data_IF_944412487557
#
_entry.id   IF_944412487557
#
_cell.length_a   1.000
_cell.length_b   1.000
_cell.length_c   1.000
_cell.angle_alpha   90.00
_cell.angle_beta   90.00
_cell.angle_gamma   90.00
#
_symmetry.space_group_name_H-M   'P 1'
#
loop_
_entity.id
_entity.type
_entity.pdbx_description
1 polymer ?
#
# COMPACT_ATOMS: atom_id res chain seq x y z
N UNK A 1 -19.52 3.56 -24.82
CA UNK A 1 -18.23 3.82 -25.69
C UNK A 1 -17.50 3.01 -24.49
N UNK A 2 -16.50 1.94 -24.47
CA UNK A 2 -15.80 1.22 -23.59
C UNK A 2 -14.28 1.94 -23.55
N UNK A 3 -14.22 2.31 -22.14
CA UNK A 3 -12.63 2.44 -22.13
C UNK A 3 -11.96 1.41 -22.12
N UNK A 4 -11.15 1.14 -23.23
CA UNK A 4 -10.02 0.28 -23.17
C UNK A 4 -8.73 1.08 -23.81
N UNK A 5 -8.61 1.72 -22.88
CA UNK A 5 -7.12 2.88 -22.67
C UNK A 5 -6.18 1.63 -22.24
N UNK A 6 -4.63 1.70 -22.56
CA UNK A 6 -3.54 1.33 -22.04
C UNK A 6 -2.77 1.85 -21.10
N UNK A 7 -3.51 2.30 -19.69
CA UNK A 7 -2.78 2.02 -18.13
C UNK A 7 -3.88 2.00 -17.11
N UNK A 8 -4.53 1.31 -16.92
CA UNK A 8 -5.44 1.61 -15.50
C UNK A 8 -4.96 0.46 -14.86
N UNK A 9 -3.50 0.71 -14.06
CA UNK A 9 -2.51 -0.27 -13.10
C UNK A 9 -3.49 0.28 -11.70
N UNK A 10 -3.31 -0.62 -10.87
CA UNK A 10 -3.76 0.26 -9.50
C UNK A 10 -2.90 -0.62 -8.39
N UNK A 11 -2.23 0.41 -7.94
CA UNK A 11 -0.99 0.01 -6.67
C UNK A 11 -1.87 0.15 -5.45
N UNK A 12 -1.82 -0.85 -4.73
CA UNK A 12 -2.07 -1.21 -3.39
C UNK A 12 -1.12 -1.28 -2.53
N UNK A 13 -1.20 -0.01 -1.90
CA UNK A 13 0.29 -0.55 -0.66
C UNK A 13 -0.62 -1.04 0.64
N UNK A 14 0.13 -1.82 0.94
CA UNK A 14 -0.01 -2.68 2.05
C UNK A 14 0.63 -2.36 3.27
N UNK A 15 0.17 -2.16 4.45
CA UNK A 15 0.36 -1.57 6.02
C UNK A 15 -0.23 -2.40 6.82
N UNK A 16 0.32 -2.38 7.70
CA UNK A 16 -0.45 -3.11 9.80
C UNK A 16 -2.14 -2.60 9.27
N UNK A 17 -2.56 -1.44 8.82
CA UNK A 17 -3.65 -0.56 9.11
C UNK A 17 -4.54 -1.60 7.72
N UNK A 18 -3.88 -2.03 7.21
CA UNK A 18 -4.47 -3.05 5.69
C UNK A 18 -5.04 -3.61 6.09
N UNK A 19 -4.04 -5.01 6.61
CA UNK A 19 -4.44 -6.27 7.26
C UNK A 19 -5.34 -6.20 8.93
N UNK A 20 -5.07 -4.50 9.40
CA UNK A 20 -6.03 -4.95 10.66
C UNK A 20 -7.87 -4.55 9.68
N UNK A 21 -8.04 -4.22 8.63
CA UNK A 21 -8.88 -3.82 8.47
C UNK A 21 -9.67 -4.69 7.23
N UNK A 22 -9.04 -5.96 6.95
CA UNK A 22 -9.24 -6.97 6.19
C UNK A 22 -9.24 -7.74 7.15
N UNK A 23 -8.63 -8.61 8.26
CA UNK A 23 -9.00 -9.36 9.10
C UNK A 23 -10.56 -8.83 9.71
N UNK A 24 -10.93 -7.67 10.04
CA UNK A 24 -12.23 -6.88 10.42
C UNK A 24 -12.96 -7.09 9.42
N UNK A 25 -13.10 -7.02 7.99
CA UNK A 25 -13.64 -7.87 7.04
C UNK A 25 -14.05 -9.51 7.12
N UNK A 26 -12.78 -10.14 7.36
CA UNK A 26 -13.15 -11.73 7.38
C UNK A 26 -13.56 -11.49 9.09
N UNK A 27 -14.00 -10.59 9.46
CA UNK A 27 -14.95 -11.26 10.97
C UNK A 27 -14.12 -11.02 12.31
N UNK A 28 -12.87 -10.93 12.17
CA UNK A 28 -11.60 -11.25 13.28
C UNK A 28 -11.47 -9.72 13.78
N UNK A 29 -12.82 -9.10 14.25
CA UNK A 29 -13.35 -8.05 15.25
C UNK A 29 -13.22 -6.49 14.47
N UNK A 30 -13.94 -5.48 14.90
CA UNK A 30 -14.45 -4.29 14.07
C UNK A 30 -12.30 -3.68 14.62
N UNK A 31 -12.33 -2.92 13.64
CA UNK A 31 -11.23 -1.71 13.42
C UNK A 31 -11.53 -0.36 13.44
N UNK A 32 -11.60 0.55 13.70
CA UNK A 32 -11.51 1.74 13.18
C UNK A 32 -10.43 2.89 13.68
N UNK A 33 -9.87 3.48 12.58
CA UNK A 33 -8.53 4.08 13.14
C UNK A 33 -9.13 5.50 13.32
N UNK A 34 -8.39 6.44 14.06
CA UNK A 34 -8.61 7.40 14.08
C UNK A 34 -8.60 8.57 13.05
N UNK A 35 -7.11 8.33 11.95
CA UNK A 35 -7.37 8.61 10.63
C UNK A 35 -8.45 8.82 9.83
N UNK A 36 -8.82 7.57 10.00
CA UNK A 36 -11.06 7.41 9.43
C UNK A 36 -11.58 8.24 9.53
N UNK A 37 -11.88 8.39 10.99
CA UNK A 37 -12.67 9.50 11.74
C UNK A 37 -12.64 11.08 10.96
N UNK A 38 -10.98 10.58 10.92
CA UNK A 38 -10.82 12.52 10.74
C UNK A 38 -10.97 12.86 9.24
N UNK A 39 -10.96 11.66 8.47
CA UNK A 39 -10.94 11.93 7.30
C UNK A 39 -12.31 12.70 6.68
N UNK A 40 -12.17 13.54 5.84
CA UNK A 40 -13.30 14.24 4.59
C UNK A 40 -14.00 12.71 4.06
N UNK A 41 -13.34 11.70 3.55
CA UNK A 41 -13.53 10.64 2.73
C UNK A 41 -13.84 9.49 3.91
N UNK A 42 -14.09 9.40 5.20
CA UNK A 42 -13.75 8.63 5.57
C UNK A 42 -13.31 7.01 5.12
N UNK A 43 -13.17 6.08 5.97
CA UNK A 43 -12.51 4.72 5.32
C UNK A 43 -12.84 4.64 3.62
N UNK A 44 -11.65 4.45 2.62
CA UNK A 44 -11.48 4.20 1.67
C UNK A 44 -11.01 2.85 1.33
N UNK A 45 -10.35 2.14 1.96
CA UNK A 45 -10.37 1.10 1.94
C UNK A 45 -10.98 -0.39 2.13
N UNK A 46 -11.86 -0.27 2.92
CA UNK A 46 -13.12 -1.39 2.80
C UNK A 46 -13.98 -1.48 1.90
N UNK A 47 -14.30 -0.06 1.17
CA UNK A 47 -15.37 -0.36 -0.28
C UNK A 47 -14.41 -0.14 -1.62
N UNK A 48 -12.75 -0.43 -1.34
CA UNK A 48 -12.20 -0.57 -2.11
C UNK A 48 -12.05 -2.25 -2.31
N UNK A 49 -11.86 -2.57 -1.17
CA UNK A 49 -11.75 -4.46 -1.18
C UNK A 49 -12.94 -4.94 -1.31
N UNK A 50 -13.71 -4.28 -1.05
CA UNK A 50 -15.58 -4.83 -1.39
C UNK A 50 -15.40 -4.74 -3.05
N UNK A 51 -14.95 -3.79 -3.70
CA UNK A 51 -15.02 -3.85 -5.56
C UNK A 51 -13.98 -4.82 -5.88
N UNK A 52 -12.54 -4.63 -5.26
CA UNK A 52 -11.29 -5.39 -5.34
C UNK A 52 -11.63 -7.44 -5.78
N UNK A 53 -12.34 -7.43 -4.63
CA UNK A 53 -12.83 -8.80 -4.61
C UNK A 53 -13.62 -9.87 -5.73
N UNK A 54 -14.58 -9.27 -6.25
CA UNK A 54 -15.15 -9.88 -7.15
C UNK A 54 -14.33 -10.06 -8.36
N UNK A 55 -13.39 -8.66 -9.00
CA UNK A 55 -12.14 -8.64 -9.88
C UNK A 55 -11.12 -10.19 -9.98
N UNK A 56 -10.92 -10.62 -8.64
CA UNK A 56 -10.16 -11.89 -8.20
C UNK A 56 -10.45 -13.03 -9.02
N UNK A 57 -12.01 -12.71 -9.15
CA UNK A 57 -12.33 -14.32 -10.10
C UNK A 57 -12.34 -14.09 -11.66
N UNK A 58 -12.13 -13.08 -11.92
CA UNK A 58 -12.14 -12.37 -13.33
C UNK A 58 -10.99 -12.96 -14.14
N UNK A 59 -10.93 -13.46 -15.14
CA UNK A 59 -9.72 -13.81 -16.04
C UNK A 59 -9.11 -12.74 -16.28
N UNK A 60 -7.91 -12.37 -16.23
CA UNK A 60 -6.79 -11.26 -16.83
C UNK A 60 -6.73 -10.12 -15.57
N UNK A 61 -7.60 -9.98 -15.09
CA UNK A 61 -7.65 -9.06 -13.88
C UNK A 61 -6.71 -9.08 -12.89
N UNK A 62 -5.87 -10.26 -12.73
CA UNK A 62 -4.78 -10.12 -11.76
C UNK A 62 -3.59 -9.05 -12.20
N UNK A 63 -3.33 -9.04 -13.32
CA UNK A 63 -2.19 -8.16 -13.68
C UNK A 63 -2.66 -6.58 -13.87
N UNK A 64 -3.77 -6.31 -13.75
CA UNK A 64 -4.26 -4.68 -12.91
C UNK A 64 -3.85 -4.62 -11.50
N UNK A 65 -3.89 -5.67 -10.86
CA UNK A 65 -3.49 -4.77 -9.40
C UNK A 65 -2.43 -5.29 -9.13
N UNK A 66 -1.39 -4.65 -8.61
CA UNK A 66 0.09 -4.23 -8.25
C UNK A 66 0.28 -3.91 -6.85
N UNK A 67 0.77 -5.12 -5.88
CA UNK A 67 0.81 -4.87 -4.24
C UNK A 67 1.86 -4.77 -3.92
N UNK A 68 2.14 -4.22 -2.78
CA UNK A 68 3.62 -3.70 -2.28
C UNK A 68 3.57 -3.05 -1.32
N UNK A 69 4.45 -2.97 -0.34
CA UNK A 69 4.66 -2.90 1.00
C UNK A 69 5.81 -1.72 0.98
N UNK A 70 6.17 -1.24 2.07
CA UNK A 70 7.88 -0.42 2.61
C UNK A 70 7.97 -1.50 3.39
N UNK A 71 9.15 -1.78 3.08
CA UNK A 71 10.01 -2.83 4.10
C UNK A 71 10.33 -2.28 5.35
N UNK A 72 10.71 -1.18 4.96
CA UNK A 72 11.37 -0.52 6.14
C UNK A 72 10.59 -0.05 7.58
N UNK A 73 9.34 0.00 7.22
CA UNK A 73 8.18 0.69 8.17
C UNK A 73 6.77 -0.65 8.30
N UNK A 74 7.10 -1.38 7.54
CA UNK A 74 5.81 -2.56 7.10
C UNK A 74 6.22 -3.85 6.79
N UNK A 75 5.92 -5.08 6.95
CA UNK A 75 6.29 -6.25 6.71
C UNK A 75 5.75 -6.81 5.69
N UNK A 76 5.61 -8.13 4.79
CA UNK A 76 5.33 -9.17 3.94
C UNK A 76 3.63 -9.59 4.81
N UNK A 77 3.64 -9.88 5.84
CA UNK A 77 2.74 -10.19 6.55
C UNK A 77 1.46 -9.08 6.97
N UNK A 78 1.95 -7.91 6.80
CA UNK A 78 0.71 -6.76 6.59
C UNK A 78 0.15 -6.81 4.93
N UNK A 79 0.30 -7.92 4.34
CA UNK A 79 -0.41 -8.03 2.89
C UNK A 79 -1.49 -8.98 3.57
N UNK A 80 -2.68 -8.82 3.14
CA UNK A 80 -3.73 -9.21 3.36
C UNK A 80 -3.60 -10.62 2.15
N UNK A 81 -4.15 -11.71 2.60
CA UNK A 81 -3.90 -13.16 2.11
C UNK A 81 -4.80 -13.14 0.87
N UNK A 82 -5.73 -12.47 0.79
CA UNK A 82 -6.33 -12.33 -0.78
C UNK A 82 -5.27 -11.39 -1.74
N UNK A 83 -4.77 -11.27 -1.63
CA UNK A 83 -3.30 -10.62 -2.61
C UNK A 83 -1.95 -11.98 -2.63
N UNK A 84 -2.17 -13.21 -1.73
CA UNK A 84 -1.10 -14.22 -2.34
C UNK A 84 -1.11 -14.74 -3.65
N UNK A 85 -2.36 -14.67 -4.52
CA UNK A 85 -2.30 -14.90 -6.22
C UNK A 85 -1.33 -14.26 -6.96
N UNK A 86 -1.27 -12.85 -6.19
CA UNK A 86 -0.07 -12.12 -7.03
C UNK A 86 1.35 -11.76 -6.54
N UNK A 87 1.98 -11.04 -7.64
CA UNK A 87 3.72 -10.84 -7.09
C UNK A 87 3.27 -9.58 -5.62
N UNK A 88 4.41 -9.57 -4.89
CA UNK A 88 4.23 -8.47 -3.71
C UNK A 88 5.75 -8.03 -4.12
N UNK A 89 5.50 -6.23 -3.98
CA UNK A 89 7.06 -5.95 -4.45
C UNK A 89 7.18 -4.96 -2.80
N UNK A 90 8.43 -5.45 -2.45
CA UNK A 90 9.29 -5.09 -1.65
C UNK A 90 9.58 -3.64 -1.68
N UNK A 91 9.07 -2.62 -1.57
CA UNK A 91 9.45 -1.22 -1.85
C UNK A 91 10.62 -0.62 -0.82
N UNK A 92 11.76 0.48 -1.14
CA UNK A 92 11.87 0.47 -2.82
C UNK A 92 12.93 -0.28 -3.11
N UNK A 93 13.73 -1.79 -2.83
CA UNK A 93 13.86 -3.09 -3.60
C UNK A 93 13.58 -3.22 -4.79
N UNK A 94 12.10 -3.55 -4.58
CA UNK A 94 11.25 -3.96 -6.33
C UNK A 94 11.02 -3.06 -6.94
N UNK A 95 11.52 -1.25 -6.47
CA UNK A 95 10.17 -0.35 -7.37
C UNK A 95 10.72 -0.23 -8.79
N UNK A 96 12.04 -0.51 -8.94
CA UNK A 96 12.23 -0.64 -10.78
C UNK A 96 11.46 -1.84 -11.40
N UNK A 97 11.22 -3.04 -10.83
CA UNK A 97 10.09 -4.11 -11.47
C UNK A 97 8.44 -3.40 -11.26
N UNK A 98 8.50 -2.69 -10.27
CA UNK A 98 7.12 -2.19 -9.87
C UNK A 98 6.73 -1.14 -11.03
N UNK A 99 7.68 -1.07 -11.53
CA UNK A 99 8.00 0.51 -12.82
C UNK A 99 7.95 0.00 -14.18
N UNK A 100 8.70 -1.70 -14.08
CA UNK A 100 8.19 -2.20 -16.19
C UNK A 100 6.93 -2.26 -15.76
N UNK A 101 6.58 -3.16 -14.06
CA UNK A 101 5.53 -4.04 -14.62
C UNK A 101 4.07 -2.37 -14.56
N UNK A 102 3.98 -1.07 -13.48
CA UNK A 102 3.40 -0.15 -14.62
C UNK A 102 2.95 0.07 -16.14
N UNK A 103 4.75 0.14 -16.70
CA UNK A 103 4.33 0.59 -17.91
C UNK A 103 3.94 -0.84 -19.17
N UNK A 104 4.13 -1.88 -18.55
CA UNK A 104 3.87 -3.00 -19.33
C UNK A 104 5.02 -3.18 -20.12
N UNK A 105 5.78 -3.34 -19.78
CA UNK A 105 7.61 -2.99 -20.36
C UNK A 105 8.35 -4.77 -19.60
N UNK A 106 8.86 -5.51 -20.75
CA UNK A 106 9.48 -6.42 -20.01
C UNK A 106 10.95 -5.75 -19.55
N UNK A 107 11.11 -6.23 -18.19
CA UNK A 107 12.91 -5.85 -17.70
C UNK A 107 13.42 -6.68 -18.22
N UNK A 108 13.56 -8.08 -18.70
CA UNK A 108 14.29 -9.41 -19.14
C UNK A 108 14.12 -9.24 -20.77
N UNK A 109 14.85 -9.29 -21.66
CA UNK A 109 14.65 -9.30 -22.84
C UNK A 109 15.95 -10.33 -23.54
N UNK A 110 15.97 -11.13 -24.47
CA UNK A 110 17.37 -12.01 -24.85
C UNK A 110 17.94 -11.15 -24.87
N UNK A 111 19.17 -11.12 -24.10
CA UNK A 111 20.51 -10.73 -24.07
C UNK A 111 20.57 -9.30 -23.58
N UNK A 112 19.14 -9.12 -22.94
CA UNK A 112 19.64 -7.22 -22.60
C UNK A 112 18.65 -7.47 -21.16
N UNK A 113 19.35 -7.06 -20.31
CA UNK A 113 18.52 -6.27 -18.99
C UNK A 113 18.07 -5.21 -18.98
N UNK A 114 16.66 -4.46 -19.42
CA UNK A 114 16.37 -3.01 -19.22
C UNK A 114 16.45 -2.86 -17.87
N UNK A 115 17.05 -1.49 -17.48
CA UNK A 115 17.11 -0.72 -16.23
C UNK A 115 17.07 0.82 -16.63
N UNK A 116 16.81 1.35 -15.86
CA UNK A 116 16.14 2.59 -15.62
C UNK A 116 17.05 3.52 -14.28
N UNK A 117 17.79 4.33 -15.12
CA UNK A 117 18.68 5.18 -14.16
C UNK A 117 17.75 5.88 -13.37
N UNK A 118 18.17 6.01 -11.93
CA UNK A 118 17.54 6.61 -10.71
C UNK A 118 16.30 6.32 -10.12
N UNK A 119 16.16 5.14 -10.37
CA UNK A 119 14.84 4.55 -10.11
C UNK A 119 15.24 3.38 -9.50
N UNK A 120 16.26 2.58 -9.26
CA UNK A 120 16.94 1.32 -8.27
C UNK A 120 16.13 2.08 -6.94
N UNK A 121 16.69 1.15 -5.91
CA UNK A 121 16.05 1.04 -4.82
C UNK A 121 17.45 1.78 -3.99
N UNK A 122 18.55 2.21 -4.61
CA UNK A 122 20.30 2.81 -4.41
C UNK A 122 20.00 4.22 -5.05
N UNK A 123 18.91 4.05 -5.77
CA UNK A 123 19.00 5.26 -6.46
C UNK A 123 17.86 6.52 -6.75
N UNK A 124 16.53 5.70 -5.98
CA UNK A 124 15.66 6.66 -6.39
C UNK A 124 15.89 8.21 -5.29
N UNK A 125 16.36 8.16 -4.38
CA UNK A 125 16.51 9.50 -3.58
C UNK A 125 17.52 10.46 -4.38
N UNK A 126 18.09 10.09 -5.53
CA UNK A 126 18.79 11.66 -6.35
C UNK A 126 18.16 12.38 -6.66
N UNK A 127 16.72 11.90 -6.58
CA UNK A 127 15.76 13.34 -7.16
C UNK A 127 15.35 13.76 -6.20
N UNK A 128 14.71 15.23 -6.18
CA UNK A 128 14.37 15.48 -4.72
C UNK A 128 12.85 15.31 -4.45
N UNK A 129 12.25 14.36 -4.81
CA UNK A 129 11.37 13.67 -4.79
C UNK A 129 11.10 12.37 -4.32
N UNK A 130 12.36 11.44 -4.76
CA UNK A 130 12.40 10.19 -3.62
C UNK A 130 13.72 10.85 -3.06
N UNK A 131 14.24 12.04 -2.43
CA UNK A 131 14.58 12.54 -1.25
C UNK A 131 13.77 12.35 0.21
N UNK A 132 12.57 13.47 -0.74
CA UNK A 132 11.07 13.69 0.13
C UNK A 132 10.69 12.36 0.48
N UNK A 133 10.90 11.53 -0.22
CA UNK A 133 10.04 9.69 0.08
C UNK A 133 10.70 9.72 1.09
N UNK A 134 12.21 9.40 0.51
CA UNK A 134 13.09 8.80 1.59
C UNK A 134 12.55 9.49 2.93
N UNK A 135 12.87 10.52 3.06
CA UNK A 135 13.07 11.09 4.27
C UNK A 135 11.55 10.77 5.24
N UNK A 136 10.49 11.23 4.20
CA UNK A 136 9.19 10.46 5.25
C UNK A 136 9.12 8.70 5.62
N UNK A 137 9.94 7.85 4.93
CA UNK A 137 9.83 6.68 5.38
C UNK A 137 10.92 6.84 6.86
N UNK A 138 12.11 7.66 6.80
CA UNK A 138 13.09 7.13 7.83
C UNK A 138 12.02 7.99 8.90
N UNK A 139 11.87 9.10 8.96
CA UNK A 139 10.86 9.60 9.61
C UNK A 139 9.84 8.66 10.43
N UNK A 140 9.02 7.93 9.84
CA UNK A 140 7.93 7.18 10.42
C UNK A 140 8.66 6.06 10.91
N UNK A 141 9.59 5.54 10.01
CA UNK A 141 10.72 4.34 11.01
C UNK A 141 11.16 5.03 12.48
N UNK A 142 11.72 6.18 12.72
CA UNK A 142 12.24 6.44 13.87
C UNK A 142 11.09 6.87 14.82
N UNK A 143 9.74 7.39 14.37
CA UNK A 143 8.61 7.51 15.01
C UNK A 143 8.02 5.85 15.47
N UNK A 144 8.42 4.92 14.92
CA UNK A 144 7.67 3.85 15.51
C UNK A 144 8.60 2.79 16.43
N UNK A 145 9.72 3.25 16.16
CA UNK A 145 11.34 3.01 16.99
C UNK A 145 10.65 2.98 18.21
N UNK A 146 10.07 5.17 18.80
CA UNK A 146 9.90 5.61 19.62
C UNK A 146 8.66 5.22 20.01
N UNK A 147 7.90 4.83 19.60
CA UNK A 147 6.28 4.71 19.71
C UNK A 147 5.90 3.00 19.34
N UNK A 148 6.48 2.02 20.19
CA UNK A 148 6.34 0.42 19.68
C UNK A 148 4.50 0.16 19.13
N UNK A 149 3.73 1.07 20.17
CA UNK A 149 2.44 0.44 20.47
C UNK A 149 1.51 1.66 19.53
N UNK A 150 2.45 2.67 18.54
CA UNK A 150 1.66 3.55 17.48
C UNK A 150 0.34 3.23 16.86
N UNK A 151 0.40 2.01 16.89
CA UNK A 151 -0.86 1.84 15.72
C UNK A 151 -1.92 1.42 16.88
N UNK A 152 -1.74 0.75 17.68
CA UNK A 152 -3.45 0.14 19.07
C UNK A 152 -3.10 1.68 19.34
N UNK A 153 -2.33 2.91 19.54
CA UNK A 153 -2.92 4.11 19.82
C UNK A 153 -3.96 4.61 18.66
N UNK A 154 -3.41 3.98 17.33
CA UNK A 154 -4.03 4.74 15.86
C UNK A 154 -5.71 4.31 16.08
N UNK A 155 -6.12 2.87 16.98
CA UNK A 155 -7.19 2.40 16.62
C UNK A 155 -7.55 2.78 18.14
N UNK A 156 -9.27 3.22 17.95
CA UNK A 156 -9.81 3.72 18.49
C UNK A 156 -11.50 3.11 18.75
N UNK A 157 -12.16 3.17 19.64
CA UNK A 157 -13.02 2.35 20.21
C UNK A 157 -14.52 2.67 19.58
N UNK A 158 -14.63 4.22 19.55
CA UNK A 158 -15.60 4.74 18.74
C UNK A 158 -15.56 6.32 18.24
N UNK A 159 -16.21 6.63 17.34
CA UNK A 159 -15.90 8.01 16.56
C UNK A 159 -16.40 8.82 17.71
N UNK A 160 -17.05 8.77 18.93
CA UNK A 160 -17.55 9.38 19.81
C UNK A 160 -16.07 10.08 20.85
N UNK A 161 -15.45 8.78 20.78
CA UNK A 161 -13.88 8.86 21.41
C UNK A 161 -12.70 10.30 20.61
N UNK A 162 -12.93 9.94 19.05
CA UNK A 162 -12.05 10.77 18.54
C UNK A 162 -12.31 12.24 18.69
N UNK A 163 -14.21 12.74 18.73
CA UNK A 163 -14.40 13.84 18.99
C UNK A 163 -14.24 14.31 20.43
N UNK A 164 -14.27 13.71 21.27
CA UNK A 164 -14.12 14.50 22.43
C UNK A 164 -12.66 14.84 22.90
N UNK A 165 -11.57 13.52 22.13
CA UNK A 165 -10.07 14.10 22.56
C UNK A 165 -9.91 15.19 21.70
N UNK A 166 -10.39 15.89 20.32
CA UNK A 166 -10.25 16.51 19.34
C UNK A 166 -10.91 18.12 19.66
N UNK A 167 -11.82 17.94 21.31
CA UNK A 167 -12.28 18.96 21.56
C UNK A 167 -11.86 20.02 22.70
N UNK A 168 -10.29 19.17 23.14
CA UNK A 168 -10.04 19.59 24.52
C UNK A 168 -8.53 20.33 23.82
#
# INVERSE_FOLDING_TARGET
QQLIDPCDKILVLCSCGVQAKWRAMCGQGKVTLREDVLSPTDDMLIPFLNLFLPDMHQVGMLGKYMVAYFDDICSEKDVPSVFDIGIKYNLMKHFEELYFRILDIEKYQPGQVNHIEGISGDEYYTCPSGQALRKAIETFKDYQLENPDWFEKECVVSEEEVFTEASQ
#
